data_IF_328103672801
#
_entry.id   IF_328103672801
#
_cell.length_a   1.000
_cell.length_b   1.000
_cell.length_c   1.000
_cell.angle_alpha   90.00
_cell.angle_beta   90.00
_cell.angle_gamma   90.00
#
_symmetry.space_group_name_H-M   'P 1'
#
loop_
_entity.id
_entity.type
_entity.pdbx_description
1 polymer ?
#
# COMPACT_ATOMS: atom_id res chain seq x y z
N UNK A 1 -6.08 8.45 -8.18
CA UNK A 1 -6.55 8.24 -6.85
C UNK A 1 -5.98 9.46 -6.01
N UNK A 2 -6.55 9.73 -4.79
CA UNK A 2 -6.32 10.97 -4.50
C UNK A 2 -5.02 11.28 -4.25
N UNK A 3 -4.32 9.80 -3.89
CA UNK A 3 -2.21 10.08 -3.96
C UNK A 3 -1.87 10.02 -4.92
N UNK A 4 -2.43 10.58 -6.01
CA UNK A 4 -1.72 10.98 -7.31
C UNK A 4 -0.58 9.75 -8.07
N UNK A 5 -0.91 8.75 -7.69
CA UNK A 5 0.11 7.76 -8.57
C UNK A 5 -0.52 5.92 -7.65
N UNK A 6 0.26 5.87 -8.28
CA UNK A 6 -0.20 4.00 -7.69
C UNK A 6 0.05 3.61 -6.02
N UNK A 7 -1.09 2.61 -5.46
CA UNK A 7 -1.37 2.78 -4.30
C UNK A 7 -1.33 0.96 -4.32
N UNK A 8 -0.86 0.26 -3.28
CA UNK A 8 -0.03 -0.96 -2.62
C UNK A 8 -1.61 -1.90 -2.90
N UNK A 9 -1.02 -2.89 -3.22
CA UNK A 9 -1.37 -4.10 -3.24
C UNK A 9 -1.00 -5.67 -3.09
N UNK A 10 -1.58 -6.83 -2.25
CA UNK A 10 -0.55 -7.85 -2.32
C UNK A 10 -0.83 -9.02 -3.43
N UNK A 11 0.12 -9.88 -4.37
CA UNK A 11 -0.31 -10.76 -5.24
C UNK A 11 0.63 -11.81 -4.78
N UNK A 12 0.11 -13.18 -4.69
CA UNK A 12 0.73 -14.52 -4.43
C UNK A 12 1.88 -14.07 -5.85
N UNK A 13 3.33 -14.15 -4.86
CA UNK A 13 4.33 -14.27 -5.23
C UNK A 13 5.52 -15.60 -4.68
N UNK A 14 5.85 -16.70 -5.65
CA UNK A 14 6.53 -17.61 -4.49
C UNK A 14 8.19 -16.97 -3.69
N UNK A 15 8.18 -17.38 -2.82
CA UNK A 15 9.54 -16.92 -2.56
C UNK A 15 9.82 -15.09 -2.04
N UNK A 16 8.77 -15.07 -2.19
CA UNK A 16 8.86 -12.81 -1.56
C UNK A 16 7.45 -13.45 -0.48
N UNK A 17 8.30 -12.37 0.21
CA UNK A 17 7.38 -11.44 1.55
C UNK A 17 6.94 -10.39 1.65
N UNK A 18 5.77 -10.36 2.30
CA UNK A 18 5.61 -9.12 2.89
C UNK A 18 5.54 -8.39 4.44
N UNK A 19 6.13 -7.63 5.03
CA UNK A 19 6.17 -6.98 6.04
C UNK A 19 4.92 -5.91 6.17
N UNK A 20 4.14 -6.35 7.32
CA UNK A 20 2.72 -5.38 7.55
C UNK A 20 2.86 -5.61 9.48
N UNK A 21 1.55 -5.13 9.58
CA UNK A 21 0.74 -5.13 10.60
C UNK A 21 -0.64 -5.75 10.84
N UNK A 22 -0.50 -6.45 12.20
CA UNK A 22 -1.96 -7.17 12.40
C UNK A 22 -2.79 -6.62 12.79
N UNK A 23 -3.52 -6.05 12.95
CA UNK A 23 -4.59 -5.36 13.53
C UNK A 23 -5.91 -6.66 14.18
N UNK A 24 -6.30 -6.20 15.52
CA UNK A 24 -7.72 -7.10 15.77
C UNK A 24 -8.99 -5.58 15.58
N UNK A 25 -9.85 -5.72 14.91
CA UNK A 25 -10.59 -5.14 15.10
C UNK A 25 -12.23 -5.60 15.01
N UNK A 26 -12.76 -4.66 15.61
CA UNK A 26 -14.49 -4.48 15.90
C UNK A 26 -14.99 -4.59 14.68
N UNK A 27 -16.18 -5.52 14.43
CA UNK A 27 -16.90 -5.55 12.76
C UNK A 27 -17.23 -3.84 12.61
N UNK A 28 -17.72 -2.95 13.62
CA UNK A 28 -18.25 -1.68 12.94
C UNK A 28 -16.73 -1.22 12.54
N UNK A 29 -15.44 -0.84 13.25
CA UNK A 29 -14.38 -0.65 12.46
C UNK A 29 -14.13 -1.46 11.35
N UNK A 30 -14.24 -2.53 11.37
CA UNK A 30 -13.78 -3.64 9.81
C UNK A 30 -15.33 -2.69 8.75
N UNK A 31 -16.07 -2.29 9.21
CA UNK A 31 -17.36 -1.83 8.29
C UNK A 31 -16.52 -0.36 7.43
N UNK A 32 -15.92 0.15 8.77
CA UNK A 32 -15.71 1.87 8.57
C UNK A 32 -14.24 1.30 7.48
N UNK A 33 -13.06 0.06 7.62
CA UNK A 33 -12.59 0.39 6.71
C UNK A 33 -13.00 -0.20 5.27
N UNK A 34 -13.99 -0.81 5.51
CA UNK A 34 -14.57 -1.18 4.03
C UNK A 34 -14.90 -0.31 2.92
N UNK A 35 -15.18 1.00 3.80
CA UNK A 35 -15.66 2.28 2.76
C UNK A 35 -14.27 3.15 2.39
N UNK A 36 -13.07 3.02 3.45
CA UNK A 36 -12.35 3.53 3.21
C UNK A 36 -11.36 2.77 1.46
N UNK A 37 -11.89 1.68 1.52
CA UNK A 37 -10.96 0.77 0.71
C UNK A 37 -11.67 0.53 -0.87
N UNK A 38 -12.76 1.13 -0.34
CA UNK A 38 -14.24 0.50 -1.50
C UNK A 38 -14.81 -0.23 -1.98
N UNK A 39 -14.68 -1.35 -0.64
CA UNK A 39 -14.97 -2.56 -0.58
C UNK A 39 -16.53 -2.69 -0.36
N UNK A 40 -17.31 -2.96 -0.86
CA UNK A 40 -18.67 -3.09 -0.96
C UNK A 40 -20.00 -4.49 -0.51
N UNK A 41 -18.91 -5.56 -0.86
CA UNK A 41 -19.28 -6.82 -0.50
C UNK A 41 -18.57 -7.73 -1.26
N UNK A 42 -18.82 -8.75 -1.54
CA UNK A 42 -17.96 -10.20 -1.93
C UNK A 42 -18.80 -10.12 -3.70
N UNK A 43 -17.90 -9.79 -4.87
CA UNK A 43 -18.16 -9.59 -5.91
C UNK A 43 -19.04 -8.75 -6.47
N UNK A 44 -18.74 -7.21 -5.67
CA UNK A 44 -19.84 -6.16 -6.34
C UNK A 44 -18.86 -5.73 -7.41
N UNK A 45 -19.28 -5.55 -8.65
CA UNK A 45 -18.30 -4.81 -9.93
C UNK A 45 -17.97 -3.74 -9.50
N UNK A 46 -18.22 -2.58 -8.30
CA UNK A 46 -17.56 -1.80 -8.26
C UNK A 46 -16.26 -1.20 -6.97
N UNK A 47 -16.31 -2.83 -6.83
CA UNK A 47 -15.32 -2.89 -5.60
C UNK A 47 -14.23 -2.37 -6.33
N UNK A 48 -13.12 -1.53 -5.53
CA UNK A 48 -12.34 -1.07 -5.76
C UNK A 48 -10.46 -1.93 -5.50
N UNK A 49 -11.03 -2.74 -4.15
CA UNK A 49 -9.98 -4.05 -3.98
C UNK A 49 -11.43 -4.75 -3.29
N UNK A 50 -10.68 -6.38 -3.27
CA UNK A 50 -11.39 -7.37 -2.88
C UNK A 50 -11.16 -7.79 -1.26
N UNK A 51 -11.15 -7.91 -0.64
CA UNK A 51 -11.16 -8.52 0.92
C UNK A 51 -11.18 -9.57 0.88
N UNK A 52 -9.49 -10.24 1.00
CA UNK A 52 -9.54 -11.71 0.73
C UNK A 52 -8.71 -12.25 1.86
N UNK A 53 -9.21 -13.77 2.54
CA UNK A 53 -8.07 -14.19 3.17
C UNK A 53 -6.45 -14.36 2.91
N UNK A 54 -5.85 -13.86 3.52
CA UNK A 54 -4.45 -14.12 3.91
C UNK A 54 -3.91 -15.06 4.57
N UNK A 55 -2.73 -15.48 4.95
CA UNK A 55 -2.00 -15.79 5.81
C UNK A 55 -0.57 -15.02 6.66
N UNK A 56 -0.62 -15.06 7.44
CA UNK A 56 0.40 -14.11 8.04
C UNK A 56 1.39 -14.94 9.35
N UNK A 57 2.69 -14.38 9.19
CA UNK A 57 3.30 -15.27 9.98
C UNK A 57 3.75 -14.06 11.69
N UNK A 58 3.48 -14.57 12.62
CA UNK A 58 3.72 -13.39 13.77
C UNK A 58 4.99 -14.12 14.47
N UNK A 59 5.85 -12.59 14.07
CA UNK A 59 7.41 -12.67 13.91
C UNK A 59 7.61 -11.99 14.90
N UNK A 60 8.04 -12.41 16.59
CA UNK A 60 8.24 -11.56 17.53
C UNK A 60 10.06 -12.17 17.80
N UNK A 61 10.74 -11.01 16.98
CA UNK A 61 12.14 -11.43 16.92
C UNK A 61 12.58 -11.72 18.04
N UNK A 62 12.17 -10.89 19.32
CA UNK A 62 13.04 -10.02 20.67
C UNK A 62 12.64 -11.59 22.08
N UNK A 63 11.76 -12.24 21.25
CA UNK A 63 11.93 -13.14 22.57
C UNK A 63 11.89 -14.31 22.21
N UNK A 64 12.39 -14.68 21.48
CA UNK A 64 12.40 -16.36 20.83
C UNK A 64 11.13 -17.21 20.33
N UNK A 65 9.81 -16.62 20.59
CA UNK A 65 8.79 -16.79 20.34
C UNK A 65 9.11 -17.55 18.65
N UNK A 66 7.89 -19.22 18.77
CA UNK A 66 7.91 -20.02 17.68
C UNK A 66 7.30 -18.31 16.79
N UNK A 67 7.33 -18.60 15.26
CA UNK A 67 6.53 -18.36 14.42
C UNK A 67 4.79 -18.58 14.56
N UNK A 68 4.30 -17.84 14.45
CA UNK A 68 2.57 -18.36 14.67
C UNK A 68 1.94 -17.93 13.29
N UNK A 69 1.22 -19.13 12.75
CA UNK A 69 0.67 -18.60 11.17
C UNK A 69 -0.77 -18.25 11.48
N UNK A 70 -1.31 -17.10 11.15
CA UNK A 70 -2.73 -16.67 11.42
C UNK A 70 -3.11 -16.23 10.36
N UNK A 71 -4.63 -16.90 10.24
CA UNK A 71 -5.55 -15.91 9.07
C UNK A 71 -6.01 -14.96 9.44
N UNK A 72 -5.56 -13.94 8.24
CA UNK A 72 -6.25 -12.64 8.29
C UNK A 72 -6.92 -12.21 7.47
N UNK A 73 -7.40 -11.46 7.56
CA UNK A 73 -8.38 -10.70 5.79
C UNK A 73 -7.32 -9.22 5.69
N UNK A 74 -7.49 -8.74 4.50
CA UNK A 74 -6.42 -8.45 3.62
C UNK A 74 -7.67 -7.50 2.49
N UNK A 75 -7.02 -6.34 1.59
CA UNK A 75 -7.40 -5.59 0.62
C UNK A 75 -6.78 -5.86 -0.21
N UNK A 76 -7.04 -6.38 -1.58
CA UNK A 76 -6.38 -7.04 -2.88
C UNK A 76 -7.00 -6.30 -3.97
N UNK A 77 -6.10 -5.18 -4.94
CA UNK A 77 -6.48 -4.66 -6.25
C UNK A 77 -7.34 -5.91 -7.24
N UNK A 78 -7.92 -5.23 -7.91
CA UNK A 78 -8.42 -6.28 -9.41
C UNK A 78 -7.00 -5.76 -9.98
N UNK A 79 -6.15 -6.71 -10.51
CA UNK A 79 -5.05 -5.87 -11.22
C UNK A 79 -5.34 -5.62 -12.68
N UNK A 80 -5.21 -4.69 -13.24
CA UNK A 80 -4.97 -4.05 -14.54
C UNK A 80 -3.66 -3.44 -14.94
N UNK A 81 -3.26 -2.66 -14.31
CA UNK A 81 -2.21 -1.95 -14.47
C UNK A 81 -1.76 -0.81 -13.41
N UNK A 82 -0.75 -2.08 -13.22
CA UNK A 82 0.28 -1.43 -11.97
C UNK A 82 1.51 -0.37 -12.78
N UNK A 83 1.56 0.92 -11.83
CA UNK A 83 2.21 1.80 -11.57
C UNK A 83 2.88 2.16 -10.32
N UNK A 84 4.24 3.09 -10.64
CA UNK A 84 4.67 3.68 -9.15
C UNK A 84 3.78 4.61 -8.29
N UNK A 85 4.42 4.58 -6.99
CA UNK A 85 3.59 5.15 -6.45
C UNK A 85 3.70 6.68 -6.34
N UNK A 86 3.25 7.79 -5.84
CA UNK A 86 3.35 8.91 -5.70
C UNK A 86 4.48 9.30 -4.77
N UNK A 87 5.58 9.83 -4.58
CA UNK A 87 6.42 10.46 -3.34
C UNK A 87 5.56 10.33 -1.91
N UNK A 88 4.64 11.15 -1.74
CA UNK A 88 3.84 11.35 -1.07
C UNK A 88 3.19 10.15 -0.34
N UNK A 89 2.55 9.02 -1.29
CA UNK A 89 2.37 7.92 -0.57
C UNK A 89 3.28 6.93 -0.56
N UNK A 90 4.40 7.00 -1.20
CA UNK A 90 5.36 6.14 -0.10
C UNK A 90 6.12 6.68 1.31
N UNK A 91 6.21 7.85 1.31
CA UNK A 91 6.90 8.76 2.58
C UNK A 91 5.87 8.23 3.47
N UNK A 92 4.07 8.05 3.35
CA UNK A 92 3.22 7.68 4.48
C UNK A 92 3.60 6.23 4.86
N UNK A 93 3.72 5.36 3.51
CA UNK A 93 4.13 4.32 4.00
C UNK A 93 5.35 3.95 4.89
N UNK A 94 6.45 4.83 4.58
CA UNK A 94 7.54 4.78 4.69
C UNK A 94 7.84 5.01 6.61
N UNK A 95 6.42 6.24 6.78
CA UNK A 95 6.49 6.42 8.21
C UNK A 95 6.04 5.61 8.72
N UNK A 96 5.23 4.96 8.43
CA UNK A 96 4.61 3.92 9.40
C UNK A 96 5.26 2.33 9.65
N UNK A 97 6.25 2.19 8.59
CA UNK A 97 6.84 1.39 8.81
C UNK A 97 7.55 1.55 9.61
N UNK A 98 8.25 2.57 9.75
CA UNK A 98 9.19 3.35 10.59
C UNK A 98 8.50 2.95 12.69
N UNK A 99 7.24 3.75 12.23
CA UNK A 99 6.77 4.10 13.36
C UNK A 99 6.70 2.74 14.28
N UNK A 100 6.09 1.57 13.30
CA UNK A 100 5.96 0.48 14.12
C UNK A 100 7.21 -0.38 13.61
N UNK A 101 8.37 0.21 13.43
CA UNK A 101 9.57 -1.03 13.86
C UNK A 101 9.95 -2.17 12.92
N UNK A 102 9.01 -2.05 11.66
CA UNK A 102 9.22 -2.95 10.74
C UNK A 102 10.88 -3.03 10.24
N UNK A 103 11.29 -4.21 10.34
CA UNK A 103 12.61 -4.82 9.61
C UNK A 103 13.84 -3.59 8.85
N UNK A 104 14.65 -3.37 9.38
CA UNK A 104 15.49 -2.43 8.34
C UNK A 104 15.88 -2.10 7.05
N UNK A 105 15.77 -3.68 6.56
CA UNK A 105 16.25 -4.32 5.33
C UNK A 105 14.82 -4.44 4.44
N UNK A 106 13.53 -4.65 5.08
CA UNK A 106 12.31 -4.18 4.46
C UNK A 106 12.18 -2.63 4.05
N UNK A 107 12.54 -1.94 5.36
CA UNK A 107 12.00 0.00 4.99
C UNK A 107 13.29 -0.04 3.84
N UNK A 108 14.62 -0.51 4.18
CA UNK A 108 15.29 -0.02 2.77
C UNK A 108 15.28 -0.75 1.49
N UNK A 109 14.40 -1.46 1.34
CA UNK A 109 14.01 -2.02 0.05
C UNK A 109 12.64 -0.91 -0.30
N UNK A 110 11.58 -0.61 0.49
CA UNK A 110 10.55 0.48 0.51
C UNK A 110 11.38 1.64 0.16
N UNK A 111 12.34 1.96 0.54
CA UNK A 111 13.23 3.10 0.87
C UNK A 111 13.44 3.16 -1.02
N UNK A 112 13.77 2.24 -1.40
CA UNK A 112 14.25 2.03 -2.97
C UNK A 112 13.26 2.30 -4.72
N UNK A 113 12.51 1.97 -3.97
CA UNK A 113 11.18 1.89 -4.61
C UNK A 113 10.45 2.87 -5.74
N UNK A 114 11.10 3.02 -7.03
CA UNK A 114 10.40 4.23 -7.99
C UNK A 114 9.19 4.90 -7.37
N UNK A 115 9.24 6.02 -7.79
CA UNK A 115 8.03 6.66 -7.91
C UNK A 115 7.84 7.21 -9.33
N UNK A 116 6.45 8.04 -9.06
CA UNK A 116 5.77 8.69 -10.18
C UNK A 116 6.57 10.21 -10.28
N UNK A 117 7.63 9.98 -11.37
CA UNK A 117 7.75 11.81 -11.60
C UNK A 117 6.57 12.53 -11.24
N UNK A 118 7.12 13.86 -10.34
CA UNK A 118 5.93 14.85 -10.28
C UNK A 118 6.14 15.53 -12.04
N UNK A 119 4.63 15.51 -12.45
CA UNK A 119 4.60 16.69 -13.14
C UNK A 119 4.77 17.96 -13.06
N UNK A 120 5.89 18.31 -13.78
CA UNK A 120 6.14 19.90 -13.04
C UNK A 120 5.08 20.53 -13.85
N UNK A 121 4.25 21.09 -13.55
CA UNK A 121 3.19 22.36 -14.19
C UNK A 121 4.55 23.28 -14.67
N UNK A 122 3.90 23.90 -16.07
CA UNK A 122 4.58 24.80 -16.84
C UNK A 122 4.18 25.47 -16.17
N UNK A 123 5.49 26.49 -16.29
CA UNK A 123 6.02 27.91 -15.58
C UNK A 123 4.95 28.89 -16.10
N UNK A 124 4.04 29.07 -15.38
CA UNK A 124 2.81 30.35 -16.01
C UNK A 124 3.44 31.71 -15.74
N UNK A 125 3.74 31.74 -17.39
CA UNK A 125 4.61 33.42 -18.09
C UNK A 125 5.83 32.93 -18.95
N UNK A 126 5.62 31.99 -19.72
CA UNK A 126 6.77 31.81 -20.62
C UNK A 126 5.71 32.37 -22.00
N UNK A 127 5.47 33.66 -22.38
CA UNK A 127 4.82 34.30 -23.69
C UNK A 127 6.20 33.67 -24.80
N UNK A 128 5.34 33.30 -25.96
CA UNK A 128 5.83 33.19 -27.03
C UNK A 128 6.50 34.53 -27.73
N UNK A 129 7.67 34.83 -27.69
CA UNK A 129 8.45 36.05 -28.53
C UNK A 129 7.90 35.73 -29.67
N UNK A 130 6.90 36.64 -29.84
CA UNK A 130 6.91 37.02 -31.30
C UNK A 130 8.03 37.49 -32.33
N UNK A 131 8.59 36.69 -32.98
CA UNK A 131 9.15 36.72 -34.24
C UNK A 131 8.80 37.94 -34.54
N UNK A 132 9.68 39.13 -34.98
CA UNK A 132 9.61 40.37 -36.09
C UNK A 132 10.06 39.94 -37.41
#
# INVERSE_FOLDING_TARGET
>A
TLWGGGVASLQLSHGNDVWGMLYELSDDDLRSLDGHEGFRGPGDAHNLYERGPVWVELTHPEDGSVPRRVKAAAYLAHTANPSPPSRRYLDAVLKGARAHKLPDDYIATLTRLPVLAEEVAPEPGAEPEAGA
#
